data_IF_686139144346
#
_entry.id   IF_686139144346
#
_cell.length_a   1.000
_cell.length_b   1.000
_cell.length_c   1.000
_cell.angle_alpha   90.00
_cell.angle_beta   90.00
_cell.angle_gamma   90.00
#
_symmetry.space_group_name_H-M   'P 1'
#
loop_
_entity.id
_entity.type
_entity.pdbx_description
1 polymer ?
#
# COMPACT_ATOMS: atom_id res chain seq x y z
N UNK A 1 -16.39 1.23 -8.46
CA UNK A 1 -15.42 0.18 -7.97
C UNK A 1 -14.12 0.41 -9.16
N UNK A 2 -13.19 0.72 -8.00
CA UNK A 2 -11.96 0.77 -9.09
C UNK A 2 -11.43 0.42 -10.27
N UNK A 3 -10.53 1.30 -11.58
CA UNK A 3 -10.50 0.48 -12.73
C UNK A 3 -9.26 0.59 -12.67
N UNK A 4 -8.39 -0.31 -13.59
CA UNK A 4 -6.50 0.10 -13.79
C UNK A 4 -6.33 1.45 -14.60
N UNK A 5 -5.73 2.37 -14.39
CA UNK A 5 -5.36 3.32 -15.15
C UNK A 5 -4.41 2.93 -16.24
N UNK A 6 -3.55 1.74 -16.34
CA UNK A 6 -2.72 1.11 -17.27
C UNK A 6 -2.21 -0.42 -16.93
N UNK A 7 -2.58 -0.97 -17.67
CA UNK A 7 -2.25 -2.71 -18.21
C UNK A 7 -0.80 -2.74 -17.42
N UNK A 8 0.29 -1.96 -17.45
CA UNK A 8 1.80 -1.70 -16.95
C UNK A 8 1.52 -1.68 -15.65
N UNK A 9 2.51 -2.33 -14.88
CA UNK A 9 3.08 -2.03 -13.50
C UNK A 9 3.75 -0.69 -13.42
N UNK A 10 3.54 0.03 -12.15
CA UNK A 10 4.17 1.33 -12.04
C UNK A 10 5.49 1.14 -11.66
N UNK A 11 5.53 0.74 -10.83
CA UNK A 11 6.89 0.65 -10.09
C UNK A 11 7.03 -1.39 -9.55
N UNK A 12 8.48 -1.09 -9.21
CA UNK A 12 8.78 -2.54 -8.25
C UNK A 12 9.53 -2.02 -7.06
N UNK A 13 9.60 -2.63 -5.84
CA UNK A 13 10.17 -2.72 -4.89
C UNK A 13 10.60 -4.11 -4.08
N UNK A 14 11.77 -4.58 -3.93
CA UNK A 14 12.36 -4.90 -2.66
C UNK A 14 11.90 -4.68 -0.83
N UNK A 15 10.37 -5.25 -0.74
CA UNK A 15 10.07 -5.05 0.57
C UNK A 15 10.64 -5.84 1.81
N UNK A 16 11.41 -5.32 2.68
CA UNK A 16 11.95 -6.33 3.65
C UNK A 16 10.38 -6.79 4.82
N UNK A 17 10.54 -7.85 4.70
CA UNK A 17 9.30 -8.93 5.95
C UNK A 17 10.45 -9.31 7.23
N UNK A 18 10.08 -8.98 8.35
CA UNK A 18 10.63 -9.26 9.46
C UNK A 18 9.88 -10.03 10.07
N UNK A 19 10.86 -11.46 10.28
CA UNK A 19 10.30 -12.66 10.86
C UNK A 19 9.24 -12.28 11.90
N UNK A 20 7.85 -12.94 11.79
CA UNK A 20 6.60 -13.49 13.07
C UNK A 20 6.67 -14.44 12.99
N UNK A 21 5.29 -14.19 13.97
CA UNK A 21 4.27 -15.73 13.97
C UNK A 21 3.18 -15.68 13.20
N UNK A 22 2.43 -16.48 12.68
CA UNK A 22 1.52 -16.68 12.20
C UNK A 22 1.09 -18.14 12.24
N UNK A 23 -0.20 -17.70 12.59
CA UNK A 23 -1.23 -18.97 12.57
C UNK A 23 -0.40 -20.23 14.27
N UNK A 24 0.44 -19.83 14.72
CA UNK A 24 1.62 -20.62 15.65
C UNK A 24 2.49 -20.96 14.88
N UNK A 25 2.63 -20.58 13.84
CA UNK A 25 4.04 -20.87 13.35
C UNK A 25 4.94 -19.63 12.72
N UNK A 26 6.14 -20.01 13.39
CA UNK A 26 7.03 -19.16 12.84
C UNK A 26 7.56 -18.98 11.54
N UNK A 27 7.22 -18.05 11.31
CA UNK A 27 7.82 -16.94 9.64
C UNK A 27 9.11 -16.70 9.53
N UNK A 28 10.39 -16.93 8.85
CA UNK A 28 11.63 -16.33 8.90
C UNK A 28 11.54 -15.01 7.72
N UNK A 29 12.07 -14.02 8.32
CA UNK A 29 12.46 -12.92 7.60
C UNK A 29 12.45 -12.98 5.60
N UNK A 30 11.93 -12.49 5.25
CA UNK A 30 12.06 -12.95 4.05
C UNK A 30 11.93 -11.44 2.89
N UNK A 31 12.10 -11.71 1.78
CA UNK A 31 11.75 -10.23 0.58
C UNK A 31 10.31 -10.58 -0.09
N UNK A 32 9.83 -9.52 -0.08
CA UNK A 32 8.42 -9.44 -1.24
C UNK A 32 9.19 -8.65 -2.55
N UNK A 33 8.92 -9.03 -3.31
CA UNK A 33 9.38 -8.16 -4.49
C UNK A 33 7.75 -7.84 -4.86
N UNK A 34 7.59 -6.77 -4.48
CA UNK A 34 6.36 -5.84 -4.86
C UNK A 34 5.90 -5.06 -6.24
N UNK A 35 5.23 -5.40 -6.56
CA UNK A 35 4.57 -4.96 -8.15
C UNK A 35 3.80 -4.29 -7.55
N UNK A 36 3.67 -2.53 -7.99
CA UNK A 36 2.92 -1.60 -7.98
C UNK A 36 2.05 -1.35 -8.85
N UNK A 37 0.50 -1.20 -9.03
CA UNK A 37 -0.05 -0.52 -10.07
C UNK A 37 -1.09 0.68 -9.94
N UNK A 38 -1.06 1.13 -10.69
CA UNK A 38 -2.11 2.57 -10.82
C UNK A 38 -3.55 1.79 -11.42
N UNK A 39 -4.81 2.40 -9.99
CA UNK A 39 -5.92 2.07 -10.35
C UNK A 39 -6.83 3.38 -10.12
N UNK A 40 -7.63 3.70 -10.46
CA UNK A 40 -8.44 5.19 -10.41
C UNK A 40 -10.11 4.79 -10.04
N UNK A 41 -10.38 5.28 -8.68
CA UNK A 41 -11.89 4.86 -8.01
C UNK A 41 -12.28 6.48 -7.54
N UNK A 42 -13.60 6.40 -7.94
CA UNK A 42 -14.35 7.58 -7.92
C UNK A 42 -13.77 8.20 -6.70
N UNK A 43 -13.85 8.98 -5.94
CA UNK A 43 -13.54 9.52 -4.58
C UNK A 43 -15.08 9.58 -3.84
N UNK A 44 -16.13 9.74 -4.17
CA UNK A 44 -17.61 9.58 -3.49
C UNK A 44 -18.10 8.82 -3.59
N UNK A 45 -17.48 7.01 -4.14
CA UNK A 45 -17.84 5.93 -3.44
C UNK A 45 -17.61 5.90 -2.31
N UNK A 46 -18.55 4.96 -1.57
CA UNK A 46 -18.66 3.98 0.21
C UNK A 46 -17.63 3.79 0.32
N UNK A 47 -16.75 3.85 0.93
CA UNK A 47 -15.66 3.16 1.65
C UNK A 47 -16.08 2.60 3.26
N UNK A 48 -15.06 1.15 3.13
CA UNK A 48 -15.97 0.34 4.17
C UNK A 48 -14.23 -0.46 4.30
N UNK A 49 -14.21 -0.50 5.41
CA UNK A 49 -13.00 -1.14 6.51
C UNK A 49 -13.55 -2.49 6.46
N UNK A 50 -12.45 -3.29 6.70
CA UNK A 50 -12.43 -4.63 6.36
C UNK A 50 -12.12 -5.36 8.29
N UNK A 51 -13.14 -5.52 8.82
CA UNK A 51 -12.73 -5.27 10.59
C UNK A 51 -11.95 -6.83 10.93
N UNK A 52 -11.90 -7.47 10.05
CA UNK A 52 -10.82 -8.96 10.31
C UNK A 52 -9.30 -8.76 9.66
N UNK A 53 -8.87 -7.25 9.19
CA UNK A 53 -7.94 -6.99 8.50
C UNK A 53 -7.25 -5.77 8.71
N UNK A 54 -7.76 -4.35 9.02
CA UNK A 54 -8.12 -2.88 9.07
C UNK A 54 -9.13 -2.55 9.98
N UNK A 55 -8.55 -1.19 10.56
CA UNK A 55 -9.09 -0.78 11.37
C UNK A 55 -10.45 0.70 10.80
N UNK A 56 -9.56 1.03 9.56
CA UNK A 56 -9.86 1.95 8.90
C UNK A 56 -9.30 2.35 7.54
N UNK A 57 -10.36 2.68 6.46
CA UNK A 57 -9.75 3.42 5.59
C UNK A 57 -10.71 4.95 5.21
N UNK A 58 -9.34 5.66 4.24
CA UNK A 58 -10.04 6.61 3.86
C UNK A 58 -9.16 7.33 3.09
N UNK A 59 -9.30 8.35 2.05
CA UNK A 59 -8.95 8.90 1.29
C UNK A 59 -8.15 10.05 1.84
N UNK A 60 -6.25 10.21 1.10
CA UNK A 60 -5.49 10.76 1.90
C UNK A 60 -4.87 11.78 0.62
N UNK A 61 -4.87 13.40 1.09
CA UNK A 61 -4.41 14.10 -0.01
C UNK A 61 -2.83 13.49 -0.36
N UNK A 62 -2.20 13.79 -1.30
CA UNK A 62 -0.66 13.22 -1.50
C UNK A 62 0.32 14.20 -0.48
N UNK A 63 -0.26 15.66 -0.17
CA UNK A 63 0.24 16.36 0.70
C UNK A 63 0.53 16.02 1.93
N UNK A 64 -0.19 14.90 2.52
CA UNK A 64 -0.52 14.07 3.73
C UNK A 64 -0.18 13.00 3.75
N UNK A 65 0.28 12.13 2.61
CA UNK A 65 0.50 10.73 2.54
C UNK A 65 1.92 10.40 3.93
N UNK A 66 3.01 11.79 3.56
CA UNK A 66 4.10 11.42 4.81
C UNK A 66 4.06 11.51 5.95
N UNK A 67 2.86 12.35 6.59
CA UNK A 67 2.57 12.76 7.69
C UNK A 67 2.06 11.75 8.63
N UNK A 68 0.90 10.92 7.30
CA UNK A 68 0.22 10.26 8.00
C UNK A 68 0.62 8.32 7.95
N UNK A 69 1.56 8.43 7.23
CA UNK A 69 2.44 7.08 7.64
C UNK A 69 3.33 6.94 8.15
N UNK A 70 2.99 6.17 9.26
CA UNK A 70 3.23 5.79 10.06
C UNK A 70 4.87 4.88 10.42
N UNK A 71 4.83 4.45 8.92
CA UNK A 71 6.15 3.58 8.22
C UNK A 71 6.88 4.38 7.54
N UNK A 72 8.07 4.71 8.63
CA UNK A 72 9.22 6.05 7.51
C UNK A 72 9.83 5.04 6.14
N UNK A 73 10.05 3.54 6.39
CA UNK A 73 11.20 3.29 5.27
C UNK A 73 9.63 3.16 3.98
N UNK A 74 8.60 3.31 3.99
CA UNK A 74 7.39 3.54 2.91
C UNK A 74 7.23 4.79 2.72
N UNK A 75 7.79 5.74 3.35
CA UNK A 75 7.64 7.30 2.89
C UNK A 75 8.03 7.83 1.25
N UNK A 76 9.21 7.07 1.36
CA UNK A 76 10.35 7.30 0.03
C UNK A 76 9.38 6.62 -1.00
N UNK A 77 8.42 5.40 -0.91
CA UNK A 77 7.97 4.59 -1.86
C UNK A 77 6.92 5.36 -2.42
N UNK A 78 5.84 5.59 -1.56
CA UNK A 78 4.93 6.54 -1.36
C UNK A 78 5.05 7.80 -2.26
N UNK A 79 6.41 8.35 -2.19
CA UNK A 79 6.63 9.80 -2.95
C UNK A 79 7.35 9.21 -4.34
N UNK A 80 8.13 8.28 -4.66
CA UNK A 80 8.10 7.81 -5.95
C UNK A 80 6.57 7.52 -6.62
N UNK A 81 5.72 7.11 -5.70
CA UNK A 81 4.43 6.55 -6.82
C UNK A 81 3.48 7.34 -7.14
N UNK A 82 3.84 8.36 -6.01
CA UNK A 82 2.61 10.05 -6.43
C UNK A 82 3.54 11.21 -7.43
N UNK A 83 4.46 10.51 -7.41
CA UNK A 83 5.01 11.50 -8.88
C UNK A 83 5.32 10.73 -10.24
N UNK A 84 5.16 9.14 -10.22
CA UNK A 84 4.64 8.65 -11.39
C UNK A 84 3.04 8.63 -11.24
N UNK A 85 2.08 8.99 -10.63
CA UNK A 85 0.88 8.87 -10.99
C UNK A 85 0.36 10.33 -11.58
#
# INVERSE_FOLDING_TARGET
>A
MASPASVEPVSIESLHVAGHVRRGRYVSAHIHMNVSYLLIADPEAPIRHKADENSAVRWIPFANVNEMCSEPDMRPIYEKLMKRA
#
